data_IF_700491306314
#
_entry.id   IF_700491306314
#
_cell.length_a   1.000
_cell.length_b   1.000
_cell.length_c   1.000
_cell.angle_alpha   90.00
_cell.angle_beta   90.00
_cell.angle_gamma   90.00
#
_symmetry.space_group_name_H-M   'P 1'
#
loop_
_entity.id
_entity.type
_entity.pdbx_description
1 polymer ?
#
# COMPACT_ATOMS: atom_id res chain seq x y z
N UNK A 1 -16.83 12.72 -8.69
CA UNK A 1 -15.81 12.61 -8.59
C UNK A 1 -15.12 11.50 -8.25
N UNK A 2 -15.06 11.15 -6.93
CA UNK A 2 -14.58 9.55 -6.42
C UNK A 2 -14.52 8.50 -6.81
N UNK A 3 -15.49 8.22 -7.62
CA UNK A 3 -15.88 6.90 -8.92
C UNK A 3 -14.62 7.06 -9.98
N UNK A 4 -14.29 8.21 -10.56
CA UNK A 4 -13.57 8.99 -11.45
C UNK A 4 -12.12 8.38 -11.30
N UNK A 5 -11.69 8.96 -10.08
CA UNK A 5 -10.01 8.90 -9.05
C UNK A 5 -10.30 7.51 -9.00
N UNK A 6 -11.11 6.77 -8.50
CA UNK A 6 -11.35 5.02 -8.12
C UNK A 6 -10.13 4.46 -9.61
N UNK A 7 -11.42 4.28 -10.38
CA UNK A 7 -11.44 3.99 -11.83
C UNK A 7 -9.73 4.17 -12.37
N UNK A 8 -9.14 5.31 -12.28
CA UNK A 8 -7.99 5.73 -12.63
C UNK A 8 -6.80 5.54 -11.71
N UNK A 9 -6.92 4.83 -10.38
CA UNK A 9 -6.00 4.64 -10.07
C UNK A 9 -6.23 3.26 -10.12
N UNK A 10 -7.13 2.43 -10.50
CA UNK A 10 -7.76 1.05 -10.89
C UNK A 10 -6.65 0.58 -11.92
N UNK A 11 -6.12 1.74 -12.88
CA UNK A 11 -5.57 1.38 -14.04
C UNK A 11 -4.28 1.79 -14.00
N UNK A 12 -3.65 3.29 -13.62
CA UNK A 12 -2.73 3.72 -14.19
C UNK A 12 -1.90 3.50 -12.64
N UNK A 13 -2.42 3.19 -11.09
CA UNK A 13 -1.53 2.45 -10.30
C UNK A 13 -1.86 1.39 -10.08
N UNK A 14 -2.28 0.50 -11.03
CA UNK A 14 -2.09 -1.05 -11.01
C UNK A 14 -0.70 -1.76 -10.18
N UNK A 15 0.23 -1.10 -10.64
CA UNK A 15 1.88 -1.81 -10.11
C UNK A 15 1.97 -1.32 -8.84
N UNK A 16 1.50 -0.16 -8.33
CA UNK A 16 1.60 0.24 -6.98
C UNK A 16 0.54 -0.63 -6.06
N UNK A 17 -0.98 -1.20 -6.37
CA UNK A 17 -1.53 -1.99 -5.76
C UNK A 17 -0.82 -3.36 -5.37
N UNK A 18 -0.53 -3.55 -6.59
CA UNK A 18 0.53 -5.20 -6.93
C UNK A 18 1.76 -5.10 -5.69
N UNK A 19 2.22 -4.11 -5.80
CA UNK A 19 3.68 -3.53 -4.84
C UNK A 19 3.03 -4.17 -3.74
N UNK A 20 2.26 -3.23 -2.99
CA UNK A 20 1.95 -2.78 -1.77
C UNK A 20 0.87 -4.51 -1.54
N UNK A 21 -0.06 -5.54 -2.20
CA UNK A 21 -0.44 -6.65 -1.83
C UNK A 21 1.38 -7.47 -1.47
N UNK A 22 2.11 -7.25 -2.45
CA UNK A 22 3.78 -7.92 -2.17
C UNK A 22 4.46 -7.47 -0.53
N UNK A 23 4.36 -6.47 -0.81
CA UNK A 23 4.94 -6.23 0.93
C UNK A 23 4.13 -6.36 2.08
N UNK A 24 3.15 -6.19 1.66
CA UNK A 24 1.95 -6.66 3.11
C UNK A 24 2.10 -8.31 3.15
N UNK A 25 1.87 -9.12 2.14
CA UNK A 25 2.10 -10.45 2.17
C UNK A 25 3.25 -11.14 2.81
N UNK A 26 4.22 -10.16 2.22
CA UNK A 26 5.84 -10.85 3.21
C UNK A 26 5.59 -10.33 4.41
N UNK A 27 5.11 -9.55 4.50
CA UNK A 27 5.34 -8.42 6.66
C UNK A 27 4.38 -9.27 7.08
N UNK A 28 3.04 -9.74 6.50
CA UNK A 28 1.84 -11.02 7.05
C UNK A 28 2.72 -12.66 7.32
N UNK A 29 3.77 -12.97 6.64
CA UNK A 29 4.16 -14.53 6.44
C UNK A 29 5.53 -14.07 7.73
N UNK A 30 6.12 -13.36 7.95
CA UNK A 30 6.88 -12.73 8.89
C UNK A 30 6.23 -12.64 10.23
N UNK A 31 4.98 -11.75 10.23
CA UNK A 31 4.06 -12.21 11.45
C UNK A 31 3.79 -13.60 11.83
N UNK A 32 3.65 -14.49 10.96
CA UNK A 32 3.07 -15.79 10.87
C UNK A 32 4.06 -16.75 11.82
N UNK A 33 4.99 -16.56 11.11
CA UNK A 33 6.40 -17.31 11.13
C UNK A 33 6.75 -17.42 12.87
N UNK A 34 6.96 -15.56 13.28
CA UNK A 34 7.74 -15.32 14.53
C UNK A 34 6.73 -15.12 16.08
N UNK A 35 5.41 -14.50 15.59
CA UNK A 35 4.40 -14.36 15.88
C UNK A 35 4.59 -12.48 16.43
N UNK A 36 4.19 -11.92 17.07
CA UNK A 36 4.54 -10.42 17.67
C UNK A 36 5.34 -10.49 19.24
N UNK A 37 5.23 -11.96 19.64
CA UNK A 37 6.59 -12.34 20.80
C UNK A 37 7.90 -12.34 20.73
N UNK A 38 8.11 -12.24 19.67
CA UNK A 38 9.33 -11.95 18.91
C UNK A 38 10.12 -10.99 18.14
N UNK A 39 10.60 -9.71 18.83
CA UNK A 39 10.74 -8.49 18.71
C UNK A 39 11.70 -8.48 17.52
N UNK A 40 12.13 -9.34 17.25
CA UNK A 40 13.39 -9.61 15.94
C UNK A 40 12.47 -9.81 14.88
N UNK A 41 11.81 -10.30 14.82
CA UNK A 41 10.82 -10.74 13.84
C UNK A 41 9.88 -9.65 13.40
N UNK A 42 9.14 -9.52 14.71
CA UNK A 42 8.33 -7.40 14.33
C UNK A 42 9.24 -6.65 14.00
N UNK A 43 10.25 -6.84 13.99
CA UNK A 43 11.24 -5.43 13.28
C UNK A 43 11.35 -5.68 12.16
N UNK A 44 11.73 -7.13 11.70
CA UNK A 44 11.57 -7.10 10.17
C UNK A 44 10.59 -7.04 9.58
N UNK A 45 9.58 -7.06 10.18
CA UNK A 45 8.05 -7.26 9.44
C UNK A 45 8.22 -5.86 8.63
N UNK A 46 7.55 -4.98 9.93
CA UNK A 46 7.55 -3.70 9.98
C UNK A 46 8.39 -3.16 8.58
N UNK A 47 10.29 -3.51 9.30
CA UNK A 47 11.60 -2.80 7.95
C UNK A 47 10.37 -2.70 6.38
N UNK A 48 10.15 -4.26 6.31
CA UNK A 48 9.66 -4.44 4.98
C UNK A 48 8.32 -3.92 4.86
N UNK A 49 7.74 -3.71 5.48
CA UNK A 49 7.23 -2.62 5.29
C UNK A 49 7.01 -1.37 4.87
N UNK A 50 7.96 -0.86 5.44
CA UNK A 50 8.64 0.41 5.28
C UNK A 50 9.33 1.11 3.98
N UNK A 51 10.00 -0.49 3.81
CA UNK A 51 10.77 -0.80 2.47
C UNK A 51 9.76 -0.39 1.32
N UNK A 52 8.74 -1.23 1.34
CA UNK A 52 7.63 -1.09 0.75
C UNK A 52 6.64 0.48 0.38
N UNK A 53 6.70 0.85 1.11
CA UNK A 53 6.20 2.28 1.69
C UNK A 53 6.89 3.27 0.42
N UNK A 54 8.26 3.15 0.67
CA UNK A 54 9.66 4.08 -0.07
C UNK A 54 9.14 3.06 -1.30
N UNK A 55 9.21 2.17 -1.72
CA UNK A 55 9.18 1.31 -2.78
C UNK A 55 8.01 2.33 -3.79
N UNK A 56 7.02 2.40 -2.73
CA UNK A 56 5.59 3.37 -4.05
C UNK A 56 6.24 4.49 -3.87
N UNK A 57 6.74 5.61 -3.09
CA UNK A 57 6.77 6.32 -3.52
C UNK A 57 7.65 6.69 -4.74
N UNK A 58 8.65 6.07 -4.58
CA UNK A 58 9.72 5.88 -6.00
C UNK A 58 8.60 5.35 -7.52
N UNK A 59 7.90 4.58 -7.53
CA UNK A 59 7.14 4.02 -8.30
C UNK A 59 6.10 5.22 -8.85
N UNK A 60 5.30 5.77 -7.78
CA UNK A 60 4.51 6.84 -7.93
C UNK A 60 5.06 8.00 -8.74
N UNK A 61 6.35 8.57 -7.96
CA UNK A 61 6.88 9.54 -8.81
C UNK A 61 7.21 9.35 -10.15
N UNK A 62 7.49 7.72 -10.48
CA UNK A 62 7.80 7.56 -11.83
C UNK A 62 6.77 7.70 -13.12
N UNK A 63 5.87 7.60 -12.27
CA UNK A 63 4.26 7.03 -13.02
C UNK A 63 3.71 8.26 -12.96
N UNK A 64 3.58 9.21 -12.11
CA UNK A 64 3.38 10.79 -12.64
C UNK A 64 4.28 11.47 -13.27
N UNK A 65 5.62 11.28 -13.39
CA UNK A 65 6.13 11.92 -14.43
C UNK A 65 5.58 11.27 -16.29
N UNK A 66 5.56 9.99 -16.45
CA UNK A 66 4.71 9.47 -17.38
C UNK A 66 3.68 9.74 -17.61
N UNK A 67 2.46 10.36 -16.66
CA UNK A 67 1.13 10.37 -17.10
C UNK A 67 0.68 11.56 -16.68
N UNK A 68 1.77 12.44 -16.56
CA UNK A 68 1.49 13.89 -16.16
C UNK A 68 0.35 14.62 -16.81
N UNK A 69 0.68 14.62 -18.25
CA UNK A 69 -0.53 15.18 -19.15
C UNK A 69 -1.12 14.42 -19.72
N UNK A 70 -1.74 13.46 -18.98
CA UNK A 70 -2.99 12.65 -19.14
C UNK A 70 -3.77 13.04 -18.01
N UNK A 71 -3.23 13.85 -16.51
CA UNK A 71 -3.54 13.76 -15.59
C UNK A 71 -4.52 15.15 -15.62
N UNK A 72 -3.77 16.74 -16.53
CA UNK A 72 -3.92 17.79 -16.40
C UNK A 72 -4.86 17.30 -17.46
N UNK A 73 -5.34 17.03 -18.49
CA UNK A 73 -6.52 16.46 -19.46
C UNK A 73 -7.62 16.50 -18.68
N UNK A 74 -7.30 15.84 -17.46
CA UNK A 74 -8.44 14.87 -16.62
C UNK A 74 -9.21 16.08 -15.69
N UNK A 75 -8.50 16.77 -15.38
CA UNK A 75 -8.59 17.95 -14.86
C UNK A 75 -8.24 17.42 -12.97
N UNK A 76 -7.63 16.75 -12.53
CA UNK A 76 -6.84 15.53 -11.37
C UNK A 76 -5.49 15.84 -11.08
N UNK A 77 -5.56 16.44 -9.68
CA UNK A 77 -4.36 16.90 -9.07
C UNK A 77 -3.71 15.86 -8.68
N UNK A 78 -2.20 15.66 -9.36
CA UNK A 78 -1.41 14.49 -9.00
C UNK A 78 -1.46 14.45 -7.29
N UNK A 79 -1.58 15.40 -6.27
CA UNK A 79 -1.61 15.37 -4.88
C UNK A 79 -2.85 14.64 -4.45
N UNK A 80 -4.04 14.93 -5.09
CA UNK A 80 -5.12 14.20 -4.83
C UNK A 80 -4.91 12.34 -4.76
N UNK A 81 -4.30 11.98 -6.45
CA UNK A 81 -4.35 10.99 -6.46
C UNK A 81 -3.52 10.25 -5.63
N UNK A 82 -2.17 10.74 -5.16
CA UNK A 82 -1.38 10.10 -3.95
C UNK A 82 -1.67 9.80 -3.03
N UNK A 83 -2.35 10.96 -1.96
CA UNK A 83 -3.41 10.76 -0.92
C UNK A 83 -4.34 9.72 -0.92
N UNK A 84 -5.28 9.41 -2.06
CA UNK A 84 -5.88 8.34 -2.18
C UNK A 84 -5.11 7.04 -2.07
N UNK A 85 -4.23 7.12 -3.14
CA UNK A 85 -3.40 5.75 -3.23
C UNK A 85 -2.56 5.83 -1.67
N UNK A 86 -2.54 6.98 -0.67
CA UNK A 86 -1.73 6.65 0.31
C UNK A 86 -2.67 6.29 1.56
N UNK A 87 -3.72 6.91 1.38
CA UNK A 87 -5.09 6.30 2.19
C UNK A 87 -5.43 4.96 2.10
N UNK A 88 -5.24 4.08 0.60
CA UNK A 88 -5.70 2.99 0.63
C UNK A 88 -5.00 2.03 0.86
N UNK A 89 -3.25 2.33 0.96
CA UNK A 89 -2.42 1.49 1.61
C UNK A 89 -2.40 1.51 3.03
N UNK A 90 -2.56 2.57 3.61
CA UNK A 90 -2.90 2.48 5.33
C UNK A 90 -4.29 1.84 5.83
N UNK A 91 -4.99 1.69 5.02
CA UNK A 91 -6.41 0.73 5.17
C UNK A 91 -6.20 -0.63 4.72
N UNK A 92 -5.75 -0.50 4.11
CA UNK A 92 -5.63 -1.80 3.46
C UNK A 92 -4.58 -2.47 5.12
N UNK A 93 -3.66 -2.27 5.04
CA UNK A 93 -2.37 -2.42 6.00
C UNK A 93 -3.33 -2.62 7.66
N UNK A 94 -4.15 -1.51 7.99
CA UNK A 94 -4.89 -1.67 9.34
C UNK A 94 -5.64 -3.00 9.32
N UNK A 95 -6.41 -2.95 7.76
CA UNK A 95 -7.23 -4.23 7.90
C UNK A 95 -6.95 -5.57 7.53
N UNK A 96 -5.44 -5.45 7.40
CA UNK A 96 -4.82 -6.78 7.69
C UNK A 96 -4.48 -7.42 9.04
N UNK A 97 -4.04 -5.97 9.57
CA UNK A 97 -3.49 -6.49 10.91
C UNK A 97 -4.70 -6.57 11.73
N UNK A 98 -5.74 -5.91 11.73
CA UNK A 98 -6.99 -6.19 12.86
C UNK A 98 -7.32 -7.98 12.29
N UNK A 99 -7.60 -8.27 11.32
CA UNK A 99 -7.83 -9.35 10.30
C UNK A 99 -6.88 -9.99 11.04
N UNK A 100 -5.18 -10.12 11.35
CA UNK A 100 -4.62 -11.48 11.96
C UNK A 100 -4.55 -10.91 13.47
N UNK A 101 -4.89 -10.27 13.93
CA UNK A 101 -5.16 -10.11 15.48
C UNK A 101 -6.25 -10.86 16.01
N UNK A 102 -7.41 -10.54 15.09
CA UNK A 102 -9.28 -11.57 15.40
C UNK A 102 -8.73 -12.90 15.43
N UNK A 103 -8.00 -13.18 14.40
CA UNK A 103 -7.78 -14.30 14.08
C UNK A 103 -7.02 -14.88 15.29
N UNK A 104 -5.56 -14.16 16.09
CA UNK A 104 -5.25 -14.86 16.96
C UNK A 104 -5.86 -14.82 18.06
N UNK A 105 -6.90 -13.68 18.64
CA UNK A 105 -7.26 -14.14 19.31
C UNK A 105 -8.36 -14.83 19.98
N UNK A 106 -8.90 -15.48 18.87
CA UNK A 106 -9.57 -17.00 18.61
C UNK A 106 -9.03 -17.66 18.81
N UNK A 107 -7.37 -18.19 18.59
CA UNK A 107 -7.09 -19.22 18.62
C UNK A 107 -6.42 -18.97 20.14
#
# INVERSE_FOLDING_TARGET
MYLKIAKLVGILYKPLLFLNMIFSGIALYWFHLGGFSNSKVYSIALFIKLSGFVFNILVERSLMNRYSYFLKNQNISTKQLFGFVFLSDLLFFSIIVALFWMIRAFI
#
